data_IF_352997442615
#
_entry.id   IF_352997442615
#
_cell.length_a   1.000
_cell.length_b   1.000
_cell.length_c   1.000
_cell.angle_alpha   90.00
_cell.angle_beta   90.00
_cell.angle_gamma   90.00
#
_symmetry.space_group_name_H-M   'P 1'
#
loop_
_entity.id
_entity.type
_entity.pdbx_description
1 polymer ?
#
# COMPACT_ATOMS: atom_id res chain seq x y z
N UNK A 1 -40.81 39.26 32.07
CA UNK A 1 -39.51 38.98 32.92
C UNK A 1 -39.38 37.56 32.13
N UNK A 2 -40.82 36.24 31.95
CA UNK A 2 -40.62 35.10 32.01
C UNK A 2 -40.03 34.92 30.18
N UNK A 3 -40.38 35.89 29.50
CA UNK A 3 -40.19 35.52 27.71
C UNK A 3 -38.77 35.87 27.87
N UNK A 4 -38.16 36.94 28.31
CA UNK A 4 -36.70 37.68 28.23
C UNK A 4 -35.58 36.61 28.71
N UNK A 5 -36.21 35.49 30.06
CA UNK A 5 -35.41 34.69 30.06
C UNK A 5 -35.35 33.71 28.92
N UNK A 6 -36.62 32.94 28.92
CA UNK A 6 -36.70 31.98 27.77
C UNK A 6 -35.49 32.52 26.28
N UNK A 7 -35.62 33.53 25.64
CA UNK A 7 -34.91 34.19 24.91
C UNK A 7 -33.51 34.00 25.16
N UNK A 8 -33.06 34.09 26.07
CA UNK A 8 -32.12 33.99 26.61
C UNK A 8 -31.25 32.66 27.06
N UNK A 9 -31.81 31.94 27.23
CA UNK A 9 -31.67 30.02 27.58
C UNK A 9 -31.77 29.86 26.03
N UNK A 10 -32.46 30.29 25.42
CA UNK A 10 -32.64 29.93 23.84
C UNK A 10 -31.16 30.39 22.67
N UNK A 11 -30.82 31.58 23.33
CA UNK A 11 -29.39 32.02 22.51
C UNK A 11 -28.49 31.10 22.95
N UNK A 12 -28.33 31.22 24.49
CA UNK A 12 -26.79 30.61 25.44
C UNK A 12 -27.32 28.70 24.49
N UNK A 13 -28.56 28.58 24.37
CA UNK A 13 -28.77 26.79 23.66
C UNK A 13 -28.23 26.53 22.64
N UNK A 14 -28.33 28.07 21.78
CA UNK A 14 -27.75 27.93 20.57
C UNK A 14 -26.64 27.95 20.29
N UNK A 15 -25.99 28.82 21.06
CA UNK A 15 -24.38 29.20 21.07
C UNK A 15 -23.72 27.81 21.53
N UNK A 16 -23.99 27.35 22.64
CA UNK A 16 -23.89 25.48 23.15
C UNK A 16 -23.64 24.62 22.01
N UNK A 17 -24.69 24.57 21.49
CA UNK A 17 -24.73 23.43 20.34
C UNK A 17 -23.85 23.47 19.26
N UNK A 18 -24.22 25.10 18.41
CA UNK A 18 -23.16 25.83 17.31
C UNK A 18 -21.48 25.89 17.72
N UNK A 19 -21.65 25.81 19.15
CA UNK A 19 -19.74 25.37 19.78
C UNK A 19 -19.63 23.95 19.92
N UNK A 20 -20.30 23.06 19.91
CA UNK A 20 -20.16 21.68 19.86
C UNK A 20 -19.97 21.13 18.44
N UNK A 21 -21.05 21.50 17.62
CA UNK A 21 -21.52 21.15 16.15
C UNK A 21 -19.22 21.72 15.63
N UNK A 22 -19.23 22.54 16.02
CA UNK A 22 -18.31 23.05 15.41
C UNK A 22 -17.02 23.14 15.76
N UNK A 23 -16.75 22.37 17.04
CA UNK A 23 -15.62 21.61 17.95
C UNK A 23 -15.38 20.27 17.07
N UNK A 24 -16.62 19.61 17.02
CA UNK A 24 -16.37 18.21 16.54
C UNK A 24 -16.17 17.89 14.88
N UNK A 25 -16.77 19.05 14.02
CA UNK A 25 -16.48 19.00 12.75
C UNK A 25 -14.89 19.86 12.77
N UNK A 26 -14.07 20.86 13.37
CA UNK A 26 -12.79 21.24 13.13
C UNK A 26 -11.84 19.97 13.58
N UNK A 27 -11.85 19.46 14.70
CA UNK A 27 -11.43 18.06 15.22
C UNK A 27 -10.82 16.85 14.28
N UNK A 28 -12.85 16.61 13.46
CA UNK A 28 -13.06 15.77 12.36
C UNK A 28 -12.01 15.98 11.38
N UNK A 29 -12.32 17.03 10.87
CA UNK A 29 -11.63 17.26 9.27
C UNK A 29 -9.80 17.52 9.56
N UNK A 30 -9.53 18.05 10.89
CA UNK A 30 -8.13 17.76 11.51
C UNK A 30 -7.34 16.20 10.94
N UNK A 31 -8.21 15.57 12.17
CA UNK A 31 -7.84 14.19 12.04
C UNK A 31 -8.26 13.36 10.67
N UNK A 32 -8.78 13.71 9.68
CA UNK A 32 -8.66 12.86 8.56
C UNK A 32 -8.01 13.43 7.87
N UNK A 33 -7.46 14.58 8.02
CA UNK A 33 -6.26 15.61 7.24
C UNK A 33 -4.87 14.79 7.53
N UNK A 34 -4.78 14.52 8.83
CA UNK A 34 -3.76 13.93 9.45
C UNK A 34 -3.23 12.51 9.57
N UNK A 35 -4.97 11.72 8.94
CA UNK A 35 -5.01 10.28 8.40
C UNK A 35 -4.57 10.28 7.55
N UNK A 36 -5.61 10.58 6.68
CA UNK A 36 -4.94 10.43 5.03
C UNK A 36 -3.66 11.08 4.93
N UNK A 37 -2.87 11.87 5.59
CA UNK A 37 -1.19 11.85 5.29
C UNK A 37 -0.64 10.87 5.86
N UNK A 38 -0.65 10.45 7.21
CA UNK A 38 -0.16 8.92 7.82
C UNK A 38 -0.33 8.22 6.41
N UNK A 39 -1.27 7.94 6.36
CA UNK A 39 -1.62 6.92 5.13
C UNK A 39 -0.96 6.68 3.77
N UNK A 40 -0.88 8.06 3.40
CA UNK A 40 0.13 8.26 2.03
C UNK A 40 1.21 7.93 2.48
N UNK A 41 1.84 8.45 3.84
CA UNK A 41 3.49 7.86 3.84
C UNK A 41 3.25 6.54 3.97
N UNK A 42 2.76 5.72 4.89
CA UNK A 42 2.26 4.86 4.79
C UNK A 42 2.43 3.66 3.31
N UNK A 43 1.63 4.02 2.82
CA UNK A 43 1.73 3.24 1.62
C UNK A 43 2.68 3.69 0.42
N UNK A 44 3.47 4.69 1.04
CA UNK A 44 4.95 5.06 0.30
C UNK A 44 5.94 3.57 0.76
N UNK A 45 6.10 3.57 1.66
CA UNK A 45 7.15 2.68 2.40
C UNK A 45 7.37 1.50 1.63
N UNK A 46 8.54 0.80 1.37
CA UNK A 46 8.67 -0.45 0.74
C UNK A 46 9.17 -1.27 2.46
N UNK A 47 8.72 -2.36 1.46
CA UNK A 47 8.56 -3.55 2.28
C UNK A 47 9.96 -3.56 3.40
N UNK A 48 10.87 -3.03 3.12
CA UNK A 48 11.96 -2.89 3.89
C UNK A 48 12.13 -1.80 5.13
N UNK A 49 11.58 -0.50 4.64
CA UNK A 49 10.93 0.83 5.04
C UNK A 49 9.50 0.32 6.61
N UNK A 50 8.70 -0.27 6.37
CA UNK A 50 8.14 -0.65 6.93
C UNK A 50 8.33 -1.46 8.50
N UNK A 51 9.10 -3.16 8.07
CA UNK A 51 9.77 -3.36 8.87
C UNK A 51 10.82 -3.86 9.09
N UNK A 52 11.86 -3.25 9.52
CA UNK A 52 13.18 -4.10 8.74
C UNK A 52 13.40 -5.54 9.64
N UNK A 53 12.61 -6.08 10.44
CA UNK A 53 12.71 -7.12 11.43
C UNK A 53 12.14 -7.86 10.97
N UNK A 54 10.86 -8.24 9.91
CA UNK A 54 9.88 -9.22 9.71
C UNK A 54 10.44 -8.97 7.98
N UNK A 55 11.41 -8.05 7.26
CA UNK A 55 11.88 -7.85 5.90
C UNK A 55 12.90 -8.82 6.30
N UNK A 56 14.25 -8.93 7.47
CA UNK A 56 14.77 -9.86 7.50
C UNK A 56 14.87 -10.92 7.66
N UNK A 57 13.75 -11.38 8.41
CA UNK A 57 13.44 -13.01 8.47
C UNK A 57 12.84 -13.59 7.19
N UNK A 58 12.33 -12.64 6.04
CA UNK A 58 11.90 -13.18 5.22
C UNK A 58 12.66 -13.33 3.71
N UNK A 59 13.76 -12.37 4.43
CA UNK A 59 15.02 -12.42 3.62
C UNK A 59 16.02 -13.62 3.72
N UNK A 60 16.13 -14.10 5.02
CA UNK A 60 16.72 -15.03 5.88
C UNK A 60 15.93 -16.35 5.45
N UNK A 61 14.76 -16.49 5.57
CA UNK A 61 14.19 -17.76 4.96
C UNK A 61 14.33 -17.74 3.33
N UNK A 62 13.98 -17.03 2.51
CA UNK A 62 13.88 -16.80 0.90
C UNK A 62 15.67 -17.00 0.33
N UNK A 63 16.86 -16.79 1.47
CA UNK A 63 18.04 -16.86 1.09
C UNK A 63 18.31 -18.82 1.04
N UNK A 64 17.80 -18.88 2.45
CA UNK A 64 18.13 -20.47 3.64
C UNK A 64 17.53 -21.46 2.51
N UNK A 65 16.34 -20.79 2.00
CA UNK A 65 15.11 -22.35 1.72
C UNK A 65 14.56 -22.07 0.41
N UNK A 66 14.27 -20.82 -0.32
CA UNK A 66 13.51 -20.97 -1.33
C UNK A 66 14.53 -20.78 -2.27
N UNK A 67 15.57 -20.20 -2.45
CA UNK A 67 16.99 -19.99 -3.51
C UNK A 67 17.28 -21.39 -3.67
N UNK A 68 17.79 -22.26 -2.40
CA UNK A 68 18.19 -23.42 -2.79
C UNK A 68 17.39 -24.51 -3.50
N UNK A 69 15.83 -24.17 -3.65
CA UNK A 69 14.77 -24.90 -3.85
C UNK A 69 14.54 -24.32 -5.18
N UNK A 70 14.75 -23.34 -5.48
CA UNK A 70 14.57 -22.89 -7.06
C UNK A 70 16.04 -22.82 -7.82
N UNK A 71 16.95 -23.24 -7.24
CA UNK A 71 18.22 -23.45 -7.45
C UNK A 71 18.14 -25.39 -7.98
N UNK A 72 17.29 -26.08 -7.37
CA UNK A 72 17.11 -27.42 -8.13
C UNK A 72 16.53 -27.50 -9.13
N UNK A 73 14.87 -26.86 -8.97
CA UNK A 73 14.43 -26.68 -9.93
C UNK A 73 14.79 -26.01 -11.97
N UNK A 74 15.87 -25.31 -11.83
CA UNK A 74 16.03 -24.49 -12.36
C UNK A 74 17.41 -25.69 -12.90
N UNK A 75 18.31 -26.35 -12.28
CA UNK A 75 18.84 -27.16 -12.21
C UNK A 75 18.42 -28.44 -13.51
N UNK A 76 16.91 -28.98 -12.75
CA UNK A 76 16.76 -29.57 -13.89
C UNK A 76 15.83 -29.44 -14.93
N UNK A 77 15.38 -28.33 -15.42
CA UNK A 77 15.22 -27.54 -16.30
C UNK A 77 16.38 -27.61 -17.35
N UNK A 78 17.45 -27.32 -16.90
CA UNK A 78 18.80 -26.95 -17.69
C UNK A 78 19.32 -27.93 -18.19
N UNK A 79 19.20 -29.19 -17.51
CA UNK A 79 19.57 -30.58 -17.69
C UNK A 79 18.65 -31.50 -18.75
N UNK A 80 17.42 -31.29 -18.46
CA UNK A 80 16.61 -31.51 -19.68
C UNK A 80 16.80 -30.71 -21.09
N UNK A 81 17.03 -29.59 -20.96
CA UNK A 81 17.47 -28.58 -22.02
C UNK A 81 18.68 -29.00 -23.03
N UNK A 82 20.27 -29.25 -22.10
CA UNK A 82 21.18 -29.65 -23.02
C UNK A 82 20.71 -31.61 -23.16
N UNK A 83 20.12 -32.10 -22.42
CA UNK A 83 20.10 -33.94 -23.07
C UNK A 83 19.33 -33.70 -24.06
N UNK A 84 17.69 -32.87 -24.33
CA UNK A 84 17.15 -32.36 -25.63
C UNK A 84 18.20 -31.83 -26.94
N UNK A 85 18.67 -31.01 -26.64
CA UNK A 85 19.84 -30.36 -27.15
C UNK A 85 20.64 -31.37 -28.02
N UNK A 86 21.70 -31.69 -27.38
CA UNK A 86 22.30 -32.96 -27.76
C UNK A 86 21.44 -34.27 -28.36
N UNK A 87 20.52 -34.40 -28.31
CA UNK A 87 19.72 -35.45 -28.84
C UNK A 87 19.30 -34.92 -29.89
N UNK A 88 18.85 -33.87 -30.62
CA UNK A 88 17.86 -33.02 -31.21
C UNK A 88 19.35 -33.00 -32.77
N UNK A 89 20.85 -33.08 -32.21
CA UNK A 89 21.52 -32.41 -32.62
C UNK A 89 22.23 -34.09 -33.05
N UNK A 90 21.69 -35.00 -33.50
CA UNK A 90 22.35 -36.67 -33.58
C UNK A 90 22.94 -36.69 -35.33
N UNK A 91 23.48 -35.45 -35.54
CA UNK A 91 24.85 -35.74 -37.01
C UNK A 91 25.36 -34.89 -36.41
N UNK A 92 26.52 -35.26 -36.49
CA UNK A 92 27.79 -34.08 -35.52
C UNK A 92 28.32 -33.98 -37.11
N UNK A 93 27.78 -33.24 -37.87
CA UNK A 93 28.84 -32.45 -39.42
C UNK A 93 28.38 -30.78 -39.37
N UNK A 94 27.13 -30.34 -38.35
CA UNK A 94 27.22 -29.67 -37.74
C UNK A 94 26.70 -28.65 -36.59
N UNK A 95 27.43 -29.18 -35.76
CA UNK A 95 27.01 -28.74 -34.38
C UNK A 95 27.59 -27.04 -34.17
N UNK A 96 26.64 -26.76 -34.42
CA UNK A 96 26.53 -25.02 -34.47
C UNK A 96 26.78 -24.71 -32.78
N UNK A 97 28.21 -24.06 -32.85
CA UNK A 97 29.16 -23.92 -31.84
C UNK A 97 28.44 -22.07 -31.24
N UNK A 98 27.64 -21.27 -31.78
CA UNK A 98 26.64 -20.50 -30.98
C UNK A 98 25.57 -21.08 -30.93
N UNK A 99 24.82 -22.96 -30.79
CA UNK A 99 24.25 -23.13 -30.22
C UNK A 99 24.12 -23.55 -28.80
N UNK A 100 25.74 -23.88 -29.07
CA UNK A 100 26.01 -24.08 -27.65
C UNK A 100 26.20 -22.71 -26.62
N UNK A 101 26.93 -21.84 -27.17
CA UNK A 101 27.12 -20.66 -26.83
C UNK A 101 25.76 -19.93 -26.01
N UNK A 102 24.69 -20.02 -27.02
CA UNK A 102 23.41 -19.28 -26.69
C UNK A 102 23.12 -20.05 -25.05
N UNK A 103 23.06 -21.28 -24.88
CA UNK A 103 22.54 -22.05 -24.12
C UNK A 103 23.84 -21.88 -22.68
N UNK A 104 25.13 -21.35 -23.15
CA UNK A 104 25.86 -21.31 -21.59
C UNK A 104 25.20 -19.95 -20.90
N UNK A 105 25.17 -18.71 -22.22
CA UNK A 105 24.37 -17.32 -21.78
C UNK A 105 23.17 -17.27 -21.18
N UNK A 106 22.29 -18.90 -21.85
CA UNK A 106 20.74 -18.12 -21.47
C UNK A 106 21.01 -18.87 -19.63
N UNK A 107 22.05 -20.39 -19.56
CA UNK A 107 22.27 -20.84 -18.30
C UNK A 107 22.62 -19.87 -17.27
N UNK A 108 23.50 -18.99 -17.26
CA UNK A 108 23.78 -17.69 -16.89
C UNK A 108 23.59 -16.88 -16.21
N UNK A 109 22.59 -16.24 -17.16
CA UNK A 109 21.41 -15.31 -16.84
C UNK A 109 20.21 -15.77 -16.43
N UNK A 110 20.32 -17.56 -16.36
CA UNK A 110 18.82 -17.55 -15.65
C UNK A 110 19.33 -18.11 -14.16
N UNK A 111 20.68 -18.50 -14.05
CA UNK A 111 21.17 -18.87 -12.71
C UNK A 111 21.34 -17.39 -11.73
N UNK A 112 21.59 -16.26 -12.46
CA UNK A 112 21.63 -15.00 -11.73
C UNK A 112 20.86 -14.81 -11.62
N UNK A 113 19.84 -14.42 -12.19
CA UNK A 113 18.08 -13.90 -12.19
C UNK A 113 17.88 -14.98 -10.65
N UNK A 114 17.55 -16.22 -10.66
CA UNK A 114 17.34 -17.06 -9.94
C UNK A 114 17.98 -16.28 -8.04
N UNK A 115 19.75 -16.42 -8.20
CA UNK A 115 20.16 -16.17 -7.20
C UNK A 115 20.48 -14.31 -6.76
N UNK A 116 19.41 -13.21 -7.94
CA UNK A 116 19.52 -11.87 -7.24
C UNK A 116 18.34 -11.64 -7.44
N UNK A 117 17.14 -12.55 -7.26
CA UNK A 117 15.65 -12.77 -7.19
C UNK A 117 15.04 -11.70 -6.38
N UNK A 118 15.55 -11.54 -4.99
CA UNK A 118 15.31 -11.15 -3.59
C UNK A 118 15.41 -9.49 -4.03
N UNK A 119 16.93 -8.89 -4.66
CA UNK A 119 17.49 -7.44 -5.16
C UNK A 119 16.47 -7.07 -6.01
N UNK A 120 16.15 -7.72 -7.20
CA UNK A 120 15.75 -7.60 -8.24
C UNK A 120 13.74 -7.12 -8.23
N UNK A 121 13.22 -7.80 -7.08
CA UNK A 121 11.95 -7.68 -6.22
C UNK A 121 12.25 -6.02 -5.67
N UNK A 122 13.07 -6.42 -4.50
CA UNK A 122 13.29 -4.60 -4.06
C UNK A 122 13.40 -3.58 -5.20
N UNK A 123 14.23 -3.86 -6.19
CA UNK A 123 14.45 -2.88 -7.37
C UNK A 123 13.02 -2.17 -8.03
N UNK A 124 12.03 -3.47 -8.08
CA UNK A 124 10.85 -2.89 -8.28
C UNK A 124 9.87 -2.13 -7.56
N UNK A 125 10.26 -2.55 -6.10
CA UNK A 125 9.06 -1.58 -5.27
C UNK A 125 9.83 -0.32 -5.19
N UNK A 126 11.26 -0.30 -5.48
CA UNK A 126 12.01 1.66 -5.54
C UNK A 126 11.20 2.05 -6.80
N UNK A 127 10.74 1.62 -7.68
CA UNK A 127 10.23 2.38 -9.11
C UNK A 127 8.91 2.41 -8.41
N UNK A 128 8.31 1.73 -7.43
CA UNK A 128 6.93 1.44 -7.16
C UNK A 128 7.09 2.93 -6.36
N UNK A 129 7.98 3.19 -5.37
CA UNK A 129 8.18 3.86 -4.78
C UNK A 129 8.17 5.56 -5.30
N UNK A 130 8.40 5.63 -6.05
CA UNK A 130 8.98 7.13 -6.89
C UNK A 130 7.49 7.40 -7.58
N UNK A 131 7.06 6.36 -8.16
CA UNK A 131 5.30 6.58 -8.21
C UNK A 131 4.30 7.01 -7.97
N UNK A 132 4.83 6.36 -5.96
CA UNK A 132 3.71 6.37 -5.27
C UNK A 132 4.31 7.76 -4.44
N UNK A 133 5.14 8.26 -4.22
CA UNK A 133 5.90 9.20 -3.49
C UNK A 133 5.42 10.73 -4.62
N UNK A 134 4.75 10.41 -5.99
CA UNK A 134 4.49 11.11 -6.87
C UNK A 134 3.27 11.62 -6.43
N UNK A 135 2.51 10.75 -6.63
CA UNK A 135 0.62 10.27 -5.87
C UNK A 135 0.73 11.08 -4.50
N UNK A 136 0.92 10.56 -3.43
CA UNK A 136 1.99 10.87 -2.74
C UNK A 136 1.38 12.82 -2.16
N UNK A 137 2.53 13.62 -2.97
CA UNK A 137 2.11 14.76 -3.25
C UNK A 137 0.80 15.72 -3.52
N UNK A 138 0.80 14.82 -4.43
CA UNK A 138 -1.30 15.10 -4.73
C UNK A 138 -2.13 15.19 -4.07
N UNK A 139 -2.23 13.61 -3.42
CA UNK A 139 -2.98 13.45 -1.60
C UNK A 139 -2.89 14.55 -0.55
N UNK A 140 -1.39 14.64 -0.49
CA UNK A 140 -1.26 15.90 0.62
C UNK A 140 -1.49 17.58 0.33
N UNK A 141 -1.71 18.03 -0.98
CA UNK A 141 -2.09 19.23 -1.51
C UNK A 141 -3.15 19.47 -1.90
N UNK A 142 -3.72 18.39 -3.08
CA UNK A 142 -5.15 18.72 -3.58
C UNK A 142 -6.60 17.90 -3.02
N UNK A 143 -6.00 17.03 -1.68
CA UNK A 143 -7.32 16.16 -0.72
C UNK A 143 -7.29 16.73 1.08
N UNK A 144 -6.19 17.80 0.61
CA UNK A 144 -6.69 18.34 2.16
C UNK A 144 -7.70 19.04 2.31
N UNK A 145 -8.80 19.02 3.39
CA UNK A 145 -9.81 19.60 3.65
C UNK A 145 -9.48 20.80 4.32
N UNK A 146 -9.74 22.18 3.56
CA UNK A 146 -10.21 23.26 4.13
C UNK A 146 -11.02 23.57 5.10
N UNK A 147 -10.72 22.70 5.93
CA UNK A 147 -11.73 22.99 7.48
C UNK A 147 -11.99 24.85 7.89
N UNK A 148 -11.36 25.66 7.31
CA UNK A 148 -11.53 27.13 7.40
C UNK A 148 -12.72 27.79 6.58
N UNK A 149 -12.68 27.20 5.23
CA UNK A 149 -13.03 27.37 4.55
C UNK A 149 -14.85 27.11 4.65
N UNK A 150 -14.43 25.74 5.17
CA UNK A 150 -15.91 25.36 5.17
C UNK A 150 -16.80 24.77 6.83
N UNK A 151 -15.89 25.17 7.31
CA UNK A 151 -16.23 25.78 8.95
C UNK A 151 -17.30 27.15 8.71
N UNK A 152 -16.56 28.06 7.80
CA UNK A 152 -17.50 29.45 8.33
C UNK A 152 -18.94 29.03 7.31
N UNK A 153 -19.22 28.56 6.11
CA UNK A 153 -19.98 28.17 5.67
C UNK A 153 -20.76 27.43 6.60
N UNK A 154 -20.74 26.34 7.04
CA UNK A 154 -21.31 25.76 8.53
C UNK A 154 -21.78 26.30 9.69
N UNK A 155 -20.92 27.50 9.75
CA UNK A 155 -21.79 28.56 10.99
C UNK A 155 -22.81 29.14 10.55
N UNK A 156 -22.55 30.25 8.98
CA UNK A 156 -23.50 30.73 8.20
C UNK A 156 -25.15 30.37 8.04
N UNK A 157 -24.93 28.73 7.95
CA UNK A 157 -26.03 27.69 8.05
C UNK A 157 -26.40 27.51 9.23
N UNK A 158 -25.67 27.71 10.09
CA UNK A 158 -26.09 26.90 11.62
C UNK A 158 -27.01 28.22 11.80
N UNK A 159 -26.40 29.38 11.81
CA UNK A 159 -27.10 30.67 12.41
C UNK A 159 -28.44 30.70 11.80
N UNK A 160 -28.92 30.34 10.65
CA UNK A 160 -30.28 30.39 9.97
C UNK A 160 -31.08 29.20 11.09
N UNK A 161 -30.18 28.13 11.43
CA UNK A 161 -31.59 27.16 11.85
C UNK A 161 -31.98 27.30 13.05
N UNK A 162 -32.87 26.63 13.63
CA UNK A 162 -34.02 26.40 14.64
C UNK A 162 -33.09 25.53 16.35
N UNK A 163 -33.04 25.97 17.10
CA UNK A 163 -32.43 25.32 18.02
C UNK A 163 -33.04 23.75 17.79
N UNK A 164 -34.04 23.56 18.27
CA UNK A 164 -33.97 21.99 17.56
C UNK A 164 -33.17 21.31 16.57
N UNK A 165 -33.27 21.93 15.82
CA UNK A 165 -32.64 21.03 14.67
C UNK A 165 -30.74 21.81 14.48
N UNK A 166 -30.73 22.36 15.41
CA UNK A 166 -28.89 22.45 16.05
C UNK A 166 -28.59 21.20 16.53
N UNK A 167 -30.24 20.65 17.58
CA UNK A 167 -29.37 19.16 18.53
C UNK A 167 -29.41 18.42 17.45
N UNK A 168 -30.48 18.25 16.51
CA UNK A 168 -30.19 16.89 15.40
C UNK A 168 -28.75 17.21 14.95
N UNK A 169 -28.56 17.85 14.39
CA UNK A 169 -26.78 18.33 14.21
C UNK A 169 -25.91 18.09 14.45
N UNK A 170 -25.81 18.45 16.05
CA UNK A 170 -25.19 18.25 17.07
C UNK A 170 -24.99 16.38 17.45
N UNK A 171 -25.91 15.78 17.13
CA UNK A 171 -26.38 14.51 16.79
C UNK A 171 -25.39 13.18 15.95
N UNK A 172 -26.01 14.08 14.78
CA UNK A 172 -25.35 13.70 13.86
C UNK A 172 -24.02 14.08 13.23
N UNK A 173 -23.36 14.75 13.88
CA UNK A 173 -21.65 15.09 13.38
C UNK A 173 -21.24 14.04 14.85
N UNK A 174 -21.94 13.97 16.01
CA UNK A 174 -21.31 13.06 16.85
C UNK A 174 -21.35 11.66 16.15
N UNK A 175 -22.05 11.25 15.53
CA UNK A 175 -22.55 10.29 14.73
C UNK A 175 -21.18 9.81 13.63
N UNK A 176 -21.37 10.50 12.79
CA UNK A 176 -20.51 10.77 11.54
C UNK A 176 -18.86 10.57 12.57
N UNK A 177 -18.37 11.64 13.29
CA UNK A 177 -17.46 11.09 13.89
C UNK A 177 -17.15 10.32 14.61
N UNK A 178 -18.09 9.03 14.87
CA UNK A 178 -17.89 7.85 15.48
C UNK A 178 -17.32 7.14 14.06
N UNK A 179 -17.96 7.34 13.27
CA UNK A 179 -17.90 6.30 12.01
C UNK A 179 -16.79 6.62 11.20
N UNK A 180 -16.09 7.76 11.55
CA UNK A 180 -14.80 8.13 10.78
C UNK A 180 -13.72 7.69 11.77
N UNK A 181 -13.87 7.04 13.24
CA UNK A 181 -12.98 6.49 14.06
C UNK A 181 -12.55 5.11 13.59
N UNK A 182 -14.21 4.12 13.62
CA UNK A 182 -14.27 3.05 12.66
C UNK A 182 -13.49 2.50 11.58
N UNK A 183 -13.71 3.55 10.15
CA UNK A 183 -12.94 3.36 9.07
C UNK A 183 -11.96 3.80 9.63
N UNK A 184 -10.89 4.75 10.42
CA UNK A 184 -9.71 4.45 10.48
C UNK A 184 -8.92 3.08 11.35
N UNK A 185 -9.60 2.98 11.76
CA UNK A 185 -9.10 1.24 12.22
C UNK A 185 -9.12 0.56 10.84
N UNK A 186 -10.45 0.44 10.12
CA UNK A 186 -10.56 -0.52 8.71
C UNK A 186 -9.25 -0.04 8.19
N UNK A 187 -9.19 0.83 7.64
CA UNK A 187 -7.97 1.21 6.71
C UNK A 187 -6.34 0.79 7.45
N UNK A 188 -6.40 1.11 8.45
CA UNK A 188 -4.99 0.64 9.30
C UNK A 188 -5.02 -0.94 9.09
N UNK A 189 -5.65 -1.75 9.29
CA UNK A 189 -6.03 -3.20 8.86
C UNK A 189 -5.73 -3.54 7.85
N UNK A 190 -6.40 -3.17 7.12
CA UNK A 190 -6.78 -3.24 5.55
C UNK A 190 -4.78 -2.98 4.95
N UNK A 191 -3.99 -1.86 5.24
CA UNK A 191 -2.56 -1.65 4.94
C UNK A 191 -1.62 -2.42 5.51
N UNK A 192 -2.16 -2.99 6.73
CA UNK A 192 -1.12 -4.50 7.00
C UNK A 192 -0.94 -5.65 6.95
N UNK A 193 -2.26 -5.90 6.21
CA UNK A 193 -2.40 -6.97 5.54
C UNK A 193 -2.40 -7.36 3.56
N UNK A 194 -2.16 -5.65 3.54
CA UNK A 194 -1.41 -5.57 2.01
C UNK A 194 -0.06 -6.20 2.42
N UNK A 195 0.45 -5.36 3.02
CA UNK A 195 2.14 -5.58 3.28
C UNK A 195 2.76 -6.86 3.93
N UNK A 196 1.62 -7.71 4.63
CA UNK A 196 1.47 -9.06 4.64
C UNK A 196 1.80 -10.18 3.35
N UNK A 197 0.70 -9.42 2.58
CA UNK A 197 0.29 -10.24 1.61
C UNK A 197 1.63 -9.93 0.18
N UNK A 198 2.33 -8.92 0.35
CA UNK A 198 3.64 -8.29 -0.63
C UNK A 198 4.74 -9.23 0.21
N UNK A 199 5.10 -9.07 1.34
CA UNK A 199 5.87 -10.35 1.90
C UNK A 199 5.54 -12.02 1.27
N UNK A 200 5.02 -12.51 1.58
CA UNK A 200 4.56 -13.41 1.34
C UNK A 200 5.50 -13.63 0.37
N UNK A 201 4.37 -12.94 -0.81
CA UNK A 201 5.01 -12.97 -2.51
C UNK A 201 6.30 -13.02 -2.43
N UNK A 202 7.03 -11.93 -2.11
CA UNK A 202 8.05 -11.71 -2.40
C UNK A 202 9.12 -12.98 -1.85
N UNK A 203 8.50 -13.78 -0.83
CA UNK A 203 9.70 -14.88 -0.56
C UNK A 203 9.64 -15.97 -1.49
N UNK A 204 8.06 -16.27 -1.92
CA UNK A 204 8.53 -17.05 -2.97
C UNK A 204 8.49 -17.04 -4.20
N UNK A 205 9.02 -15.71 -4.48
CA UNK A 205 9.10 -15.00 -5.77
C UNK A 205 10.40 -15.90 -6.69
N UNK A 206 11.76 -16.73 -6.12
CA UNK A 206 12.23 -17.13 -7.00
C UNK A 206 12.13 -18.60 -7.90
N UNK A 207 10.79 -19.31 -6.90
CA UNK A 207 10.28 -20.38 -7.90
C UNK A 207 9.96 -20.48 -9.43
N UNK A 208 9.15 -19.35 -9.61
CA UNK A 208 8.42 -18.34 -10.88
C UNK A 208 9.89 -17.89 -11.60
N UNK A 209 10.61 -17.40 -11.16
CA UNK A 209 11.89 -17.12 -11.81
C UNK A 209 12.48 -18.74 -12.47
N UNK A 210 13.11 -19.46 -11.82
CA UNK A 210 13.65 -21.05 -11.64
C UNK A 210 12.72 -21.28 -13.40
N UNK A 211 11.28 -21.03 -12.93
CA UNK A 211 10.58 -22.19 -14.33
C UNK A 211 10.81 -21.30 -15.88
N UNK A 212 10.59 -20.08 -15.55
CA UNK A 212 10.45 -19.37 -17.08
C UNK A 212 11.38 -19.47 -17.45
N UNK A 213 12.71 -19.96 -17.71
CA UNK A 213 13.54 -20.80 -18.12
C UNK A 213 13.27 -21.61 -19.28
N UNK A 214 12.33 -22.60 -18.59
CA UNK A 214 11.40 -23.41 -19.48
C UNK A 214 10.84 -23.10 -20.71
N UNK A 215 10.35 -21.47 -21.12
CA UNK A 215 9.52 -21.29 -22.71
C UNK A 215 10.64 -20.70 -23.45
N UNK A 216 10.57 -21.33 -24.36
CA UNK A 216 11.80 -20.63 -25.41
C UNK A 216 11.86 -19.23 -25.78
N UNK A 217 13.20 -18.48 -25.17
CA UNK A 217 13.34 -17.39 -25.51
C UNK A 217 13.74 -17.03 -26.37
#
# INVERSE_FOLDING_TARGET
MFSALFQEIERWMKELLTGIVTSNLTNMFADVNSKTAEVASQVGQTPQGWNGSIFSMIRSLSNSVIIPIAGMIITFILCYELISMITSSNNMHEIDTFMFFKYFVKMWIAVYIVSHTFDLVMAVFDVGQHVVNGAAGIISGSTAIDASALIGQMNTAMESMQTGELVLLALETLLVRFGMQVMSIIITVVLYGRMIEIYLYTSVAAIPFATMSNREW
#
